data_IF_254831526048
#
_entry.id   IF_254831526048
#
_cell.length_a   1.000
_cell.length_b   1.000
_cell.length_c   1.000
_cell.angle_alpha   90.00
_cell.angle_beta   90.00
_cell.angle_gamma   90.00
#
_symmetry.space_group_name_H-M   'P 1'
#
loop_
_entity.id
_entity.type
_entity.pdbx_description
1 polymer ?
#
# COMPACT_ATOMS: atom_id res chain seq x y z
N UNK A 1 14.45 6.41 1.55
CA UNK A 1 15.51 5.49 0.18
C UNK A 1 14.65 5.25 -1.14
N UNK A 2 15.09 4.78 -2.03
CA UNK A 2 14.28 4.27 -2.90
C UNK A 2 14.21 2.59 -2.90
N UNK A 3 12.87 2.39 -3.30
CA UNK A 3 13.03 0.67 -3.27
C UNK A 3 12.61 0.24 -4.61
N UNK A 4 13.25 -0.65 -4.69
CA UNK A 4 13.13 -1.28 -6.15
C UNK A 4 12.42 -2.48 -6.45
N UNK A 5 11.66 -2.57 -7.99
CA UNK A 5 11.25 -3.42 -8.27
C UNK A 5 11.30 -4.80 -7.66
N UNK A 6 10.76 -5.47 -7.52
CA UNK A 6 11.01 -7.09 -6.97
C UNK A 6 11.48 -6.57 -5.18
N UNK A 7 11.68 -5.34 -4.89
CA UNK A 7 12.39 -5.24 -3.18
C UNK A 7 10.69 -5.99 -2.75
N UNK A 8 10.61 -6.75 -1.46
CA UNK A 8 9.88 -6.79 -0.03
C UNK A 8 9.91 -5.65 0.92
N UNK A 9 9.07 -5.01 1.18
CA UNK A 9 8.57 -3.68 1.87
C UNK A 9 8.49 -4.52 3.30
N UNK A 10 9.48 -3.80 4.06
CA UNK A 10 9.48 -4.37 5.44
C UNK A 10 8.25 -4.39 6.49
N UNK A 11 8.38 -4.13 7.78
CA UNK A 11 7.02 -4.02 9.00
C UNK A 11 7.09 -2.51 8.85
N UNK A 12 6.33 -2.37 9.98
CA UNK A 12 6.32 -0.69 10.68
C UNK A 12 7.26 -0.37 10.88
N UNK A 13 8.52 -1.11 11.38
CA UNK A 13 10.08 -0.39 11.54
C UNK A 13 10.94 -0.22 10.65
N UNK A 14 10.06 -0.35 9.36
CA UNK A 14 11.27 -0.32 8.52
C UNK A 14 11.71 1.04 8.21
N UNK A 15 13.34 1.25 8.52
CA UNK A 15 13.40 2.54 8.43
C UNK A 15 13.64 3.26 6.96
N UNK A 16 13.51 2.60 5.85
CA UNK A 16 12.79 3.20 4.54
C UNK A 16 11.76 3.87 4.48
N UNK A 17 10.77 3.61 5.24
CA UNK A 17 9.57 4.28 4.61
C UNK A 17 9.32 5.55 6.07
N UNK A 18 8.67 6.74 5.79
CA UNK A 18 8.03 7.52 6.65
C UNK A 18 6.41 7.79 6.96
N UNK A 19 6.04 8.13 7.29
CA UNK A 19 3.91 7.76 7.50
C UNK A 19 3.51 9.24 7.47
N UNK A 20 2.87 9.18 6.51
CA UNK A 20 1.96 10.26 6.35
C UNK A 20 0.17 9.96 6.44
N UNK A 21 -0.24 10.96 7.54
CA UNK A 21 -1.88 10.89 7.74
C UNK A 21 -2.61 11.47 7.07
N UNK A 22 -3.29 10.97 6.03
CA UNK A 22 -4.20 12.00 4.71
C UNK A 22 -5.44 11.25 5.39
N UNK A 23 -6.79 11.86 4.82
CA UNK A 23 -7.95 11.63 4.67
C UNK A 23 -8.46 10.16 4.25
N UNK A 24 -9.29 9.69 4.60
CA UNK A 24 -9.85 7.85 3.97
C UNK A 24 -10.25 8.17 3.16
N UNK A 25 -9.68 7.55 1.42
CA UNK A 25 -9.88 6.77 0.58
C UNK A 25 -9.59 5.49 0.12
N UNK A 26 -10.49 5.46 -0.77
CA UNK A 26 -10.30 3.73 -1.10
C UNK A 26 -9.47 3.31 -1.89
N UNK A 27 -9.12 1.99 -1.94
CA UNK A 27 -8.04 1.40 -2.23
C UNK A 27 -8.46 0.95 -3.83
N UNK A 28 -7.95 1.85 -4.87
CA UNK A 28 -7.91 1.80 -5.98
C UNK A 28 -6.76 1.92 -6.83
N UNK A 29 -6.47 2.36 -8.32
CA UNK A 29 -5.22 2.54 -8.80
C UNK A 29 -5.26 3.94 -8.79
N UNK A 30 -3.89 4.33 -8.47
CA UNK A 30 -3.90 5.87 -8.42
C UNK A 30 -4.32 6.77 -7.03
N UNK A 31 -4.36 5.93 -5.94
CA UNK A 31 -4.91 6.09 -4.43
C UNK A 31 -3.46 5.81 -3.53
N UNK A 32 -3.15 6.64 -2.69
CA UNK A 32 -2.18 6.29 -1.75
C UNK A 32 -2.30 4.26 -1.27
N UNK A 33 -1.71 3.77 -1.05
CA UNK A 33 -2.03 2.80 -0.56
C UNK A 33 -1.85 2.59 1.45
N UNK A 34 -2.91 2.48 2.14
CA UNK A 34 -2.38 2.37 3.66
C UNK A 34 -1.24 1.34 3.98
N UNK A 35 -0.40 1.83 5.49
CA UNK A 35 1.08 1.66 4.83
C UNK A 35 0.36 -0.14 5.61
N UNK A 36 -0.21 -0.20 6.42
CA UNK A 36 -0.64 -1.75 6.85
C UNK A 36 -0.41 -2.73 5.80
N UNK A 37 -1.06 -2.10 4.66
CA UNK A 37 -1.31 -3.08 3.11
C UNK A 37 -0.02 -3.01 2.54
N UNK A 38 0.96 -2.19 2.50
CA UNK A 38 1.97 -2.20 1.91
C UNK A 38 3.41 -3.17 2.41
N UNK A 39 2.98 -3.20 3.99
CA UNK A 39 3.79 -4.17 4.33
C UNK A 39 4.19 -5.20 4.08
N UNK A 40 5.13 -6.18 4.12
CA UNK A 40 5.42 -7.68 3.37
C UNK A 40 5.01 -7.27 2.42
N UNK A 41 4.37 -6.84 1.10
CA UNK A 41 4.05 -6.86 0.07
C UNK A 41 5.96 -6.36 -1.04
N UNK A 42 5.87 -6.71 -1.89
CA UNK A 42 6.54 -6.97 -3.31
C UNK A 42 6.37 -5.44 -3.71
N UNK A 43 6.80 -4.73 -4.69
CA UNK A 43 7.31 -3.85 -5.32
C UNK A 43 6.97 -4.47 -6.64
N UNK A 44 6.28 -3.92 -7.68
CA UNK A 44 5.86 -4.37 -8.97
C UNK A 44 6.82 -3.53 -9.67
N UNK A 45 6.93 -2.24 -9.44
CA UNK A 45 7.84 -0.81 -10.09
C UNK A 45 9.15 -0.33 -9.15
N UNK A 46 9.66 0.13 -10.05
CA UNK A 46 11.11 1.02 -8.66
C UNK A 46 10.04 2.73 -8.17
N UNK A 47 10.59 2.79 -6.89
CA UNK A 47 9.65 3.47 -6.35
C UNK A 47 10.78 4.68 -5.65
N UNK A 48 10.70 5.82 -6.53
CA UNK A 48 11.73 7.26 -5.73
C UNK A 48 11.95 7.56 -4.62
N UNK A 49 12.59 7.73 -3.71
CA UNK A 49 12.54 8.30 -2.66
C UNK A 49 11.57 9.61 -2.56
N UNK A 50 10.71 9.71 -1.35
CA UNK A 50 9.83 10.22 -0.98
C UNK A 50 8.49 10.26 -2.22
N UNK A 51 8.34 9.24 -2.83
CA UNK A 51 7.11 8.91 -3.08
C UNK A 51 6.12 8.49 -2.44
N UNK A 52 4.99 8.31 -2.68
CA UNK A 52 3.93 7.69 -1.96
C UNK A 52 3.59 6.67 -2.51
N UNK A 53 3.44 5.72 -1.62
CA UNK A 53 3.30 3.92 -2.34
C UNK A 53 2.17 4.30 -2.58
N UNK A 54 1.73 3.36 -3.86
CA UNK A 54 0.14 3.29 -4.31
C UNK A 54 -0.20 2.28 -4.61
N UNK A 55 -1.65 1.92 -4.70
CA UNK A 55 -2.18 0.93 -5.08
C UNK A 55 -1.69 0.11 -6.00
N UNK A 56 -1.32 0.44 -7.30
CA UNK A 56 -0.84 -0.43 -8.39
C UNK A 56 0.57 -0.86 -8.23
N UNK A 57 1.52 -0.34 -7.19
CA UNK A 57 2.56 -0.27 -7.21
C UNK A 57 3.09 -1.87 -6.21
N UNK A 58 2.00 -2.88 -5.87
CA UNK A 58 2.44 -3.78 -4.87
C UNK A 58 1.32 -4.92 -5.57
N UNK A 59 2.14 -6.14 -5.40
CA UNK A 59 1.54 -7.09 -5.47
C UNK A 59 0.13 -7.04 -4.66
N UNK A 60 -0.88 -7.63 -5.06
CA UNK A 60 -2.32 -8.52 -4.22
C UNK A 60 -1.93 -9.48 -3.68
N UNK A 61 -1.75 -9.79 -2.55
CA UNK A 61 -1.53 -11.40 -2.47
C UNK A 61 -3.38 -11.75 -2.38
N UNK A 62 -2.91 -12.81 -3.39
CA UNK A 62 -3.99 -14.05 -3.43
C UNK A 62 -4.79 -14.36 -2.00
N UNK A 63 -6.03 -14.21 -1.15
CA UNK A 63 -6.76 -15.03 0.04
C UNK A 63 -6.42 -14.33 0.54
N UNK A 64 -6.31 -12.69 0.82
CA UNK A 64 -5.92 -12.09 1.87
C UNK A 64 -7.32 -11.46 2.64
N UNK A 65 -7.19 -12.14 3.68
CA UNK A 65 -8.36 -11.46 4.62
C UNK A 65 -8.49 -9.83 4.97
N UNK A 66 -7.18 -9.21 4.83
CA UNK A 66 -6.90 -7.81 5.27
C UNK A 66 -7.44 -7.21 3.66
N UNK A 67 -6.82 -7.78 2.60
CA UNK A 67 -7.35 -6.49 1.75
C UNK A 67 -8.99 -7.03 1.32
N UNK A 68 -9.61 -8.55 1.57
CA UNK A 68 -10.90 -8.73 1.35
C UNK A 68 -11.75 -7.45 2.05
N UNK A 69 -11.38 -7.92 3.54
CA UNK A 69 -12.16 -6.68 4.46
C UNK A 69 -11.77 -5.12 4.32
N UNK A 70 -10.48 -4.56 3.53
CA UNK A 70 -10.83 -3.62 3.46
C UNK A 70 -11.45 -3.05 2.27
N UNK A 71 -11.62 -3.95 1.18
CA UNK A 71 -12.91 -4.03 -0.16
C UNK A 71 -14.03 -3.70 0.52
N UNK A 72 -14.46 -4.59 1.55
CA UNK A 72 -15.66 -4.41 2.42
C UNK A 72 -15.70 -2.75 3.03
N UNK A 73 -14.72 -2.68 3.64
CA UNK A 73 -14.63 -1.19 4.56
C UNK A 73 -15.38 0.43 3.27
N UNK A 74 -14.19 -0.19 2.14
CA UNK A 74 -14.36 1.30 1.14
C UNK A 74 -16.09 1.19 0.80
N UNK A 75 -16.44 -0.05 0.20
CA UNK A 75 -17.77 -0.27 -0.20
C UNK A 75 -18.86 0.14 1.16
N UNK A 76 -18.65 -0.66 2.13
CA UNK A 76 -19.79 0.11 3.56
C UNK A 76 -19.56 1.27 3.88
N UNK A 77 -18.66 2.23 3.57
CA UNK A 77 -18.39 3.01 4.04
C UNK A 77 -18.60 4.45 2.59
N UNK A 78 -18.34 3.65 1.44
CA UNK A 78 -18.93 4.66 -0.26
C UNK A 78 -17.53 5.60 -0.11
N UNK A 79 -16.29 5.17 -0.09
CA UNK A 79 -14.97 5.58 0.18
C UNK A 79 -14.93 6.11 -1.43
N UNK A 80 -14.17 6.71 -1.94
CA UNK A 80 -13.76 7.37 -3.47
C UNK A 80 -12.03 7.45 -3.41
#
# INVERSE_FOLDING_TARGET
VPLAAGEVVGGDHDPKLEYLLLPAAAVRDGAPLPAHMAFSQRMRVDIPAGAVIRREMVDVPADSALWALRADLDEAFGLR
#
